data_IF_356041762975
#
_entry.id   IF_356041762975
#
_cell.length_a   1.000
_cell.length_b   1.000
_cell.length_c   1.000
_cell.angle_alpha   90.00
_cell.angle_beta   90.00
_cell.angle_gamma   90.00
#
_symmetry.space_group_name_H-M   'P 1'
#
loop_
_entity.id
_entity.type
_entity.pdbx_description
1 polymer ?
#
# COMPACT_ATOMS: atom_id res chain seq x y z
N UNK A 1 9.90 8.47 7.65
CA UNK A 1 8.77 7.40 6.82
C UNK A 1 7.93 8.54 5.57
N UNK A 2 7.42 9.57 6.50
CA UNK A 2 6.89 10.22 5.18
C UNK A 2 7.36 11.29 4.59
N UNK A 3 8.57 11.98 4.63
CA UNK A 3 9.44 12.32 4.04
C UNK A 3 10.49 11.45 2.63
N UNK A 4 10.67 10.00 3.23
CA UNK A 4 10.68 9.08 2.47
C UNK A 4 10.15 8.78 1.36
N UNK A 5 8.57 8.92 1.63
CA UNK A 5 7.09 8.74 0.76
C UNK A 5 7.36 10.12 -0.10
N UNK A 6 7.75 11.43 0.60
CA UNK A 6 7.47 12.42 -0.41
C UNK A 6 8.05 12.74 -1.32
N UNK A 7 10.14 12.28 -1.21
CA UNK A 7 10.85 12.16 -1.65
C UNK A 7 10.60 11.36 -3.62
N UNK A 8 9.82 10.08 -3.17
CA UNK A 8 9.91 9.00 -3.96
C UNK A 8 8.47 9.52 -5.80
N UNK A 9 7.86 10.55 -5.29
CA UNK A 9 6.97 11.30 -6.38
C UNK A 9 7.53 12.23 -6.68
N UNK A 10 7.24 12.55 -8.11
CA UNK A 10 7.45 14.06 -8.31
C UNK A 10 7.13 15.31 -7.38
N UNK A 11 5.57 15.23 -6.44
CA UNK A 11 5.71 15.79 -5.57
C UNK A 11 5.34 15.58 -4.12
N UNK A 12 5.39 15.96 -3.12
CA UNK A 12 4.79 15.89 -2.03
C UNK A 12 3.59 14.82 -1.70
N UNK A 13 3.19 13.80 -1.43
CA UNK A 13 1.97 12.97 -1.40
C UNK A 13 1.16 13.02 -0.20
N UNK A 14 2.09 13.78 1.40
CA UNK A 14 1.56 14.05 2.61
C UNK A 14 2.00 15.31 2.63
N UNK A 15 1.40 16.22 3.33
CA UNK A 15 1.37 17.53 4.09
C UNK A 15 1.84 16.97 5.28
N UNK A 16 3.09 17.05 6.14
CA UNK A 16 3.52 17.02 7.07
C UNK A 16 3.77 18.04 7.86
N UNK A 17 2.55 18.00 9.18
CA UNK A 17 2.12 18.84 10.08
C UNK A 17 3.38 19.11 11.40
N UNK A 18 4.49 19.93 11.46
CA UNK A 18 5.09 20.22 12.18
C UNK A 18 4.61 19.87 13.72
N UNK A 19 5.22 18.74 13.92
CA UNK A 19 4.97 18.49 15.42
C UNK A 19 4.51 19.27 16.49
N UNK A 20 3.59 19.81 16.30
CA UNK A 20 3.58 20.51 18.32
C UNK A 20 2.61 19.90 19.52
N UNK A 21 2.56 20.26 20.56
CA UNK A 21 1.99 19.41 21.74
C UNK A 21 0.56 18.97 21.68
N UNK A 22 0.05 19.05 20.44
CA UNK A 22 -1.18 18.43 20.30
C UNK A 22 -1.10 17.16 19.06
N UNK A 23 -0.14 16.78 18.72
CA UNK A 23 0.09 15.64 17.95
C UNK A 23 -0.23 16.52 15.89
N UNK A 24 0.63 16.38 15.63
CA UNK A 24 0.82 16.97 14.03
C UNK A 24 0.16 16.17 13.22
N UNK A 25 -1.19 16.08 12.90
CA UNK A 25 -1.42 15.26 11.77
C UNK A 25 -0.91 14.89 10.56
N UNK A 26 -0.81 14.01 10.08
CA UNK A 26 -0.74 14.00 8.80
C UNK A 26 -1.63 13.73 7.72
N UNK A 27 -1.83 14.61 6.41
CA UNK A 27 -3.18 15.00 5.97
C UNK A 27 -2.57 14.28 4.34
N UNK A 28 -2.83 13.58 3.29
CA UNK A 28 -2.42 13.67 1.80
C UNK A 28 -2.91 14.93 1.27
N UNK A 29 -1.72 15.02 0.22
CA UNK A 29 -2.21 16.06 -0.68
C UNK A 29 -3.10 15.63 -1.64
N UNK A 30 -3.90 16.64 -2.65
CA UNK A 30 -4.32 16.10 -4.12
C UNK A 30 -3.48 14.63 -4.68
N UNK A 31 -2.29 15.21 -5.06
CA UNK A 31 -1.51 14.07 -5.33
C UNK A 31 -1.28 13.03 -4.93
N UNK A 32 -1.82 13.14 -3.11
CA UNK A 32 -1.31 11.72 -2.51
C UNK A 32 -2.68 11.02 -2.35
N UNK A 33 -3.79 11.74 -2.58
CA UNK A 33 -5.03 10.93 -2.48
C UNK A 33 -5.37 10.60 -4.32
N UNK A 34 -5.29 11.44 -5.00
CA UNK A 34 -4.84 10.38 -6.66
C UNK A 34 -3.98 8.94 -6.55
N UNK A 35 -2.74 9.48 -6.16
CA UNK A 35 -2.01 7.93 -6.14
C UNK A 35 -2.52 7.03 -5.44
N UNK A 36 -3.17 7.10 -4.31
CA UNK A 36 -3.73 6.02 -3.21
C UNK A 36 -4.76 5.24 -4.10
N UNK A 37 -6.13 6.59 -4.62
CA UNK A 37 -6.50 5.55 -5.75
C UNK A 37 -6.23 5.23 -6.62
N UNK A 38 -5.02 5.24 -7.12
CA UNK A 38 -4.85 4.66 -8.32
C UNK A 38 -4.09 3.14 -7.72
N UNK A 39 -3.47 3.33 -6.52
CA UNK A 39 -2.84 1.82 -5.85
C UNK A 39 -4.40 0.95 -5.49
N UNK A 40 -5.27 1.83 -4.85
CA UNK A 40 -6.05 1.15 -4.03
C UNK A 40 -7.31 0.10 -5.66
N UNK A 41 -7.27 0.37 -6.64
CA UNK A 41 -7.78 0.13 -7.82
C UNK A 41 -6.93 -0.44 -8.57
N UNK A 42 -5.47 -0.85 -8.55
CA UNK A 42 -4.67 -1.64 -8.89
C UNK A 42 -4.84 -2.73 -8.17
N UNK A 43 -4.47 -2.90 -6.82
CA UNK A 43 -4.90 -4.01 -5.84
C UNK A 43 -6.46 -4.81 -6.51
N UNK A 44 -7.16 -3.97 -6.18
CA UNK A 44 -8.72 -4.73 -6.59
C UNK A 44 -8.38 -5.32 -7.99
N UNK A 45 -7.75 -4.89 -8.94
CA UNK A 45 -7.48 -5.40 -10.34
C UNK A 45 -6.55 -6.55 -10.02
N UNK A 46 -5.84 -6.24 -9.82
CA UNK A 46 -4.75 -7.69 -9.66
C UNK A 46 -5.37 -8.60 -8.62
N UNK A 47 -6.21 -8.51 -7.69
CA UNK A 47 -6.82 -9.73 -7.23
C UNK A 47 -7.71 -10.53 -7.34
N UNK A 48 -8.69 -9.22 -8.69
CA UNK A 48 -9.98 -9.96 -9.75
C UNK A 48 -8.59 -11.27 -10.51
N UNK A 49 -8.14 -10.01 -11.36
CA UNK A 49 -7.21 -11.16 -12.54
C UNK A 49 -6.32 -12.40 -11.80
N UNK A 50 -6.14 -12.18 -10.69
CA UNK A 50 -5.10 -13.28 -9.84
C UNK A 50 -5.30 -14.42 -9.29
N UNK A 51 -7.10 -14.13 -9.01
CA UNK A 51 -7.53 -15.09 -8.13
C UNK A 51 -7.58 -16.75 -8.35
N UNK A 52 -7.26 -16.98 -9.62
CA UNK A 52 -7.40 -18.47 -10.57
C UNK A 52 -6.00 -18.81 -10.19
N UNK A 53 -5.08 -18.04 -10.19
CA UNK A 53 -3.62 -17.92 -9.75
C UNK A 53 -3.05 -18.35 -8.77
N UNK A 54 -4.13 -17.87 -7.79
CA UNK A 54 -3.88 -18.28 -6.48
C UNK A 54 -4.59 -19.29 -6.04
N UNK A 55 -5.39 -19.25 -6.63
CA UNK A 55 -5.95 -20.74 -6.02
C UNK A 55 -4.89 -21.68 -6.54
N UNK A 56 -4.63 -22.23 -7.74
CA UNK A 56 -3.50 -23.17 -8.69
C UNK A 56 -2.37 -23.38 -7.17
N UNK A 57 -2.03 -21.68 -6.84
CA UNK A 57 -0.90 -21.13 -6.16
C UNK A 57 -1.20 -22.19 -4.76
N UNK A 58 -2.25 -21.83 -4.36
CA UNK A 58 -2.88 -22.20 -2.97
C UNK A 58 -3.12 -23.96 -2.98
N UNK A 59 -3.30 -24.30 -4.03
CA UNK A 59 -3.34 -25.68 -3.86
C UNK A 59 -2.07 -26.41 -4.33
N UNK A 60 -1.23 -26.19 -4.98
CA UNK A 60 0.29 -26.41 -5.01
C UNK A 60 1.08 -26.23 -4.35
N UNK A 61 0.95 -25.41 -2.71
CA UNK A 61 1.41 -25.03 -1.67
C UNK A 61 1.01 -26.28 -1.28
N UNK A 62 1.24 -27.70 -0.87
CA UNK A 62 1.81 -28.77 -0.07
C UNK A 62 1.55 -27.96 1.11
N UNK A 63 0.88 -28.46 2.11
CA UNK A 63 1.57 -28.10 3.48
C UNK A 63 2.84 -28.61 4.07
N UNK A 64 3.88 -28.45 4.36
CA UNK A 64 4.82 -28.50 4.95
C UNK A 64 4.77 -30.01 5.98
N UNK A 65 4.34 -30.53 5.54
CA UNK A 65 4.45 -31.76 6.57
C UNK A 65 5.93 -31.46 7.46
N UNK A 66 6.18 -31.72 8.80
CA UNK A 66 7.09 -31.60 9.53
C UNK A 66 8.09 -30.27 9.80
N UNK A 67 7.29 -29.54 10.50
CA UNK A 67 8.57 -29.14 11.57
C UNK A 67 8.02 -29.75 13.17
N UNK A 68 8.80 -31.03 13.25
CA UNK A 68 8.76 -31.60 14.63
C UNK A 68 10.30 -31.63 14.74
#
# INVERSE_FOLDING_TARGET
LAESMNATFRAPLIHAAKGGVAGGGAQLTDLGAAVLAAYRQLERMSRLGGASALDVLADARGAKAGDV
#
